data_IF_350215566497
#
_entry.id   IF_350215566497
#
_cell.length_a   1.000
_cell.length_b   1.000
_cell.length_c   1.000
_cell.angle_alpha   90.00
_cell.angle_beta   90.00
_cell.angle_gamma   90.00
#
_symmetry.space_group_name_H-M   'P 1'
#
loop_
_entity.id
_entity.type
_entity.pdbx_description
1 polymer ?
#
# COMPACT_ATOMS: atom_id res chain seq x y z
N UNK A 1 34.28 31.31 65.59
CA UNK A 1 34.13 30.82 64.25
C UNK A 1 33.87 30.54 63.62
N UNK A 2 32.91 30.78 62.70
CA UNK A 2 32.45 29.50 61.52
C UNK A 2 30.93 28.31 62.26
N UNK A 3 29.74 28.89 61.87
CA UNK A 3 29.27 29.03 60.52
C UNK A 3 29.30 27.64 59.79
N UNK A 4 28.43 26.72 60.80
CA UNK A 4 28.11 25.28 59.96
C UNK A 4 26.68 25.00 60.38
N UNK A 5 25.96 26.17 60.30
CA UNK A 5 24.20 26.21 60.76
C UNK A 5 23.68 26.42 60.09
N UNK A 6 23.45 28.00 59.26
CA UNK A 6 22.57 28.76 58.17
C UNK A 6 23.37 29.04 56.75
N UNK A 7 24.57 28.14 56.77
CA UNK A 7 24.44 28.09 54.95
C UNK A 7 23.99 27.17 53.69
N UNK A 8 22.88 27.67 53.54
CA UNK A 8 22.35 26.78 51.92
C UNK A 8 20.70 25.71 52.86
N UNK A 9 20.15 26.75 53.36
CA UNK A 9 18.70 27.96 53.26
C UNK A 9 19.29 28.62 52.08
N UNK A 10 18.60 28.51 50.95
CA UNK A 10 18.77 29.70 49.90
C UNK A 10 19.61 29.08 48.42
N UNK A 11 18.81 28.32 47.64
CA UNK A 11 18.91 28.10 46.27
C UNK A 11 19.02 29.47 45.73
N UNK A 12 19.77 30.37 44.91
CA UNK A 12 19.41 32.13 45.13
C UNK A 12 18.33 31.90 43.71
N UNK A 13 17.27 32.82 44.29
CA UNK A 13 15.98 32.93 43.12
C UNK A 13 16.38 32.48 41.68
N UNK A 14 17.68 33.20 41.29
CA UNK A 14 17.85 33.07 39.81
C UNK A 14 18.62 31.93 39.76
N UNK A 15 19.30 30.66 40.14
CA UNK A 15 20.07 29.60 39.82
C UNK A 15 18.47 28.43 39.80
N UNK A 16 17.60 28.76 40.48
CA UNK A 16 16.49 28.02 40.40
C UNK A 16 15.93 28.70 38.85
N UNK A 17 15.77 29.53 38.78
CA UNK A 17 15.27 30.41 37.27
C UNK A 17 15.80 29.88 36.31
N UNK A 18 17.15 29.62 36.21
CA UNK A 18 18.29 28.88 35.16
C UNK A 18 18.25 27.81 34.76
N UNK A 19 17.80 26.68 36.22
CA UNK A 19 17.52 25.58 36.07
C UNK A 19 15.86 24.84 35.02
N UNK A 20 15.25 25.72 35.79
CA UNK A 20 13.74 25.63 34.94
C UNK A 20 13.66 25.67 33.91
N UNK A 21 14.14 27.16 33.39
CA UNK A 21 14.28 27.42 31.78
C UNK A 21 15.14 26.36 31.17
N UNK A 22 16.28 26.07 31.65
CA UNK A 22 16.97 24.77 30.99
C UNK A 22 16.32 23.46 30.37
N UNK A 23 15.55 23.04 31.56
CA UNK A 23 14.36 21.71 31.31
C UNK A 23 13.16 22.21 31.00
N UNK A 24 12.74 23.40 30.95
CA UNK A 24 11.73 23.37 29.83
C UNK A 24 11.86 23.79 28.24
N UNK A 25 13.30 23.81 27.93
CA UNK A 25 14.07 23.81 26.52
C UNK A 25 13.95 22.52 26.19
N UNK A 26 14.53 21.30 27.10
CA UNK A 26 14.89 20.01 27.11
C UNK A 26 13.11 19.18 26.41
N UNK A 27 12.31 19.56 27.51
CA UNK A 27 11.10 18.93 27.50
C UNK A 27 10.27 18.92 26.00
N UNK A 28 10.64 20.91 25.59
CA UNK A 28 9.95 20.97 24.25
C UNK A 28 10.49 20.14 23.27
N UNK A 29 11.81 20.01 23.12
CA UNK A 29 12.50 19.17 21.84
C UNK A 29 12.21 18.07 22.20
N UNK A 30 11.99 17.41 23.20
CA UNK A 30 11.54 15.99 23.44
C UNK A 30 10.17 15.48 22.61
N UNK A 31 9.37 16.79 23.78
CA UNK A 31 8.26 16.70 23.06
C UNK A 31 7.73 16.65 21.32
N UNK A 32 8.66 17.18 20.61
CA UNK A 32 8.49 17.45 19.55
C UNK A 32 8.97 16.47 18.60
N UNK A 33 9.72 15.89 18.64
CA UNK A 33 10.70 15.07 18.37
C UNK A 33 9.82 13.51 18.56
N UNK A 34 9.08 13.61 19.71
CA UNK A 34 8.35 12.04 19.90
C UNK A 34 6.69 11.84 19.46
N UNK A 35 6.33 13.41 18.96
CA UNK A 35 5.50 13.35 18.17
C UNK A 35 5.27 12.77 16.59
N UNK A 36 6.67 13.13 16.30
CA UNK A 36 6.48 12.90 14.62
C UNK A 36 6.93 11.65 14.33
N UNK A 37 7.37 11.42 15.53
CA UNK A 37 8.05 9.64 16.12
C UNK A 37 6.37 8.36 15.96
N UNK A 38 5.04 9.15 15.88
CA UNK A 38 4.17 8.27 16.12
C UNK A 38 2.73 8.47 15.18
N UNK A 39 3.37 9.52 14.05
CA UNK A 39 2.62 9.68 12.83
C UNK A 39 3.26 9.18 11.51
N UNK A 40 4.46 8.78 11.56
CA UNK A 40 4.51 7.86 10.55
C UNK A 40 5.38 8.77 9.19
N UNK A 41 5.38 9.95 9.57
CA UNK A 41 6.20 11.12 8.33
C UNK A 41 6.91 11.91 9.04
N UNK A 42 8.20 11.98 8.51
CA UNK A 42 9.48 12.45 9.04
C UNK A 42 9.71 13.90 7.89
N UNK A 43 9.33 13.94 6.99
CA UNK A 43 9.96 14.59 5.91
C UNK A 43 9.22 15.95 5.62
N UNK A 44 8.31 16.52 6.07
CA UNK A 44 7.53 17.40 5.61
C UNK A 44 7.35 18.45 6.98
N UNK A 45 8.31 18.53 7.22
CA UNK A 45 7.96 19.03 8.56
C UNK A 45 7.28 21.00 7.91
N UNK A 46 6.04 20.94 8.51
CA UNK A 46 4.78 21.88 8.59
C UNK A 46 5.85 23.33 9.60
N UNK A 47 5.37 24.55 8.93
CA UNK A 47 6.21 25.52 9.66
C UNK A 47 6.14 25.98 10.88
N UNK A 48 5.37 25.39 11.92
CA UNK A 48 5.16 25.13 13.46
C UNK A 48 6.43 24.59 13.90
N UNK A 49 6.83 23.34 13.43
CA UNK A 49 7.70 22.20 14.21
C UNK A 49 9.00 22.70 13.93
N UNK A 50 9.25 23.10 13.11
CA UNK A 50 10.59 24.04 12.94
C UNK A 50 10.79 25.08 13.79
N UNK A 51 9.72 25.82 14.18
CA UNK A 51 9.86 26.87 15.12
C UNK A 51 10.11 26.15 16.94
N UNK A 52 9.29 25.13 16.77
CA UNK A 52 9.14 24.53 17.93
C UNK A 52 10.89 23.80 18.25
N UNK A 53 10.92 23.38 17.01
CA UNK A 53 12.77 22.70 17.72
C UNK A 53 13.93 24.24 17.30
N UNK A 54 13.66 25.71 16.93
CA UNK A 54 14.60 26.16 16.93
C UNK A 54 14.49 26.83 18.01
N UNK A 55 13.67 27.24 18.63
CA UNK A 55 13.31 27.59 19.70
C UNK A 55 13.57 26.96 21.22
N UNK A 56 13.82 25.95 21.33
CA UNK A 56 13.76 25.08 22.47
C UNK A 56 15.41 24.86 22.28
N UNK A 57 16.03 24.99 21.08
CA UNK A 57 17.85 24.70 20.98
C UNK A 57 17.91 25.99 22.06
N UNK A 58 17.34 27.64 21.53
CA UNK A 58 18.31 28.61 21.62
C UNK A 58 18.01 28.63 22.99
N UNK A 59 16.81 28.15 23.63
CA UNK A 59 16.87 28.24 25.30
C UNK A 59 17.67 27.60 26.05
N UNK A 60 18.15 26.35 25.30
CA UNK A 60 19.21 25.30 25.96
C UNK A 60 20.48 26.02 26.12
N UNK A 61 21.08 26.80 24.78
CA UNK A 61 22.13 27.16 24.82
C UNK A 61 22.09 28.79 25.51
N UNK A 62 21.14 29.24 25.89
CA UNK A 62 21.73 30.65 26.37
C UNK A 62 21.29 30.15 28.16
N UNK A 63 21.04 28.97 28.61
CA UNK A 63 20.50 28.22 29.78
C UNK A 63 22.34 27.92 30.19
N UNK A 64 22.96 27.27 29.21
CA UNK A 64 24.31 26.93 29.61
C UNK A 64 25.67 27.99 29.65
N UNK A 65 25.37 28.85 28.82
CA UNK A 65 25.86 30.44 28.77
C UNK A 65 26.04 31.04 29.70
N UNK A 66 24.64 31.44 30.49
CA UNK A 66 24.59 31.71 31.69
C UNK A 66 24.88 30.86 32.97
N UNK A 67 25.50 29.60 32.66
CA UNK A 67 25.37 28.86 33.93
C UNK A 67 27.24 28.61 33.84
N UNK A 68 28.32 28.63 32.59
CA UNK A 68 29.27 28.98 32.66
C UNK A 68 29.79 30.58 33.01
N UNK A 69 28.96 31.53 32.35
CA UNK A 69 29.61 32.95 32.95
C UNK A 69 29.27 33.37 34.18
N UNK A 70 29.27 32.32 35.10
CA UNK A 70 28.60 32.98 36.60
C UNK A 70 29.65 32.12 37.80
N UNK A 71 30.29 31.20 37.49
CA UNK A 71 31.21 30.42 38.33
C UNK A 71 32.23 29.82 38.19
N UNK A 72 33.39 30.07 39.17
CA UNK A 72 34.68 29.91 39.65
C UNK A 72 34.49 28.89 41.11
N UNK A 73 33.74 28.07 40.96
CA UNK A 73 33.75 27.64 42.80
C UNK A 73 33.68 25.82 42.89
N UNK A 74 34.54 25.42 44.04
CA UNK A 74 34.72 23.95 44.12
C UNK A 74 33.51 23.40 44.74
N UNK A 75 33.34 22.57 44.56
CA UNK A 75 31.45 21.65 44.72
C UNK A 75 31.79 20.68 45.44
N UNK A 76 30.69 20.09 46.46
CA UNK A 76 30.29 19.53 47.45
C UNK A 76 30.25 18.10 46.64
N UNK A 77 30.97 17.06 46.08
CA UNK A 77 30.57 15.52 45.51
C UNK A 77 29.34 14.71 46.58
N UNK A 78 29.05 14.62 47.39
CA UNK A 78 28.30 13.47 48.22
C UNK A 78 26.78 14.36 47.51
N UNK A 79 26.59 15.25 47.68
CA UNK A 79 25.48 16.42 47.16
C UNK A 79 25.15 16.33 45.60
N UNK A 80 26.17 15.97 44.61
CA UNK A 80 25.73 15.91 43.16
C UNK A 80 25.24 14.36 43.26
N UNK A 81 26.24 13.57 43.62
CA UNK A 81 25.20 12.35 43.93
C UNK A 81 24.21 11.64 44.28
N UNK A 82 23.60 12.28 44.99
CA UNK A 82 22.42 12.61 45.02
C UNK A 82 21.22 12.93 44.06
N UNK A 83 21.31 14.18 43.53
CA UNK A 83 20.92 14.88 42.41
C UNK A 83 21.23 13.70 40.97
N UNK A 84 22.06 12.82 41.02
CA UNK A 84 22.23 12.08 39.82
C UNK A 84 21.39 11.10 39.98
N UNK A 85 21.51 10.12 41.28
CA UNK A 85 20.36 9.28 41.44
C UNK A 85 18.84 9.83 41.30
N UNK A 86 18.48 10.52 41.81
CA UNK A 86 17.00 11.54 41.20
C UNK A 86 17.16 11.81 40.12
N UNK A 87 17.91 12.35 39.19
CA UNK A 87 17.95 12.38 37.97
C UNK A 87 18.25 11.42 37.09
N UNK A 88 18.72 10.26 37.48
CA UNK A 88 19.23 9.15 36.82
C UNK A 88 18.30 7.82 36.65
N UNK A 89 17.39 8.05 37.59
CA UNK A 89 16.13 7.27 37.22
C UNK A 89 15.07 7.63 36.22
N UNK A 90 14.99 8.43 36.02
CA UNK A 90 14.69 9.02 34.66
C UNK A 90 15.24 8.73 33.70
N UNK A 91 16.32 8.78 33.53
CA UNK A 91 17.37 7.82 32.50
C UNK A 91 17.22 6.44 32.37
N UNK A 92 16.77 6.10 33.25
CA UNK A 92 16.00 4.60 32.85
C UNK A 92 14.67 4.59 32.10
N UNK A 93 14.25 5.77 32.32
CA UNK A 93 13.02 5.71 30.98
C UNK A 93 13.45 5.78 29.62
N UNK A 94 14.96 6.16 29.57
CA UNK A 94 15.71 5.58 28.37
C UNK A 94 14.93 4.30 27.95
N UNK A 95 14.62 3.64 28.57
CA UNK A 95 13.57 2.19 28.27
C UNK A 95 12.59 2.15 27.32
N UNK A 96 11.81 3.60 27.31
CA UNK A 96 10.70 4.43 26.40
C UNK A 96 10.92 4.61 24.98
N UNK A 97 12.55 4.40 24.94
CA UNK A 97 13.46 4.46 23.59
C UNK A 97 14.13 3.23 22.81
N UNK A 98 14.08 2.33 24.28
CA UNK A 98 14.06 0.59 23.81
C UNK A 98 12.61 0.02 23.27
N UNK A 99 11.70 0.69 23.59
CA UNK A 99 10.95 0.86 22.92
C UNK A 99 10.76 1.32 20.99
N UNK A 100 11.74 2.66 20.70
CA UNK A 100 11.70 3.09 19.54
C UNK A 100 12.64 1.87 18.81
N UNK A 101 13.66 1.14 19.54
CA UNK A 101 14.41 0.43 18.51
C UNK A 101 13.92 -0.64 17.72
N UNK A 102 12.88 -1.46 18.83
CA UNK A 102 11.98 -2.91 18.45
C UNK A 102 11.16 -2.28 17.21
N UNK A 103 10.66 -1.19 17.31
CA UNK A 103 9.96 -0.61 15.89
C UNK A 103 10.78 -0.50 14.77
N UNK A 104 11.80 0.02 14.57
CA UNK A 104 12.79 0.18 14.02
C UNK A 104 13.41 -0.88 13.09
N UNK A 105 13.79 -2.05 14.25
CA UNK A 105 14.03 -3.57 14.18
C UNK A 105 13.11 -3.98 12.92
N UNK A 106 11.53 -3.85 13.15
CA UNK A 106 10.59 -4.57 12.34
C UNK A 106 10.68 -3.49 10.91
N UNK A 107 11.00 -2.35 11.24
CA UNK A 107 11.20 -1.32 9.29
C UNK A 107 12.38 -1.45 9.12
N UNK A 108 13.36 -2.33 9.70
CA UNK A 108 14.86 -2.33 9.03
C UNK A 108 14.94 -3.61 8.21
N UNK A 109 14.56 -3.85 7.88
CA UNK A 109 14.13 -4.49 5.73
C UNK A 109 13.34 -2.94 5.47
N UNK A 110 14.53 -1.93 5.28
CA UNK A 110 14.62 -1.24 3.73
C UNK A 110 14.78 -2.76 2.64
N UNK A 111 13.38 -2.73 2.32
CA UNK A 111 13.37 -3.56 0.72
C UNK A 111 14.43 -3.84 0.39
N UNK A 112 15.27 -4.74 0.37
CA UNK A 112 16.84 -4.54 0.23
C UNK A 112 16.74 -5.12 -0.88
N UNK A 113 17.52 -5.02 -2.06
CA UNK A 113 17.52 -5.17 -3.19
C UNK A 113 16.46 -6.01 -4.21
N UNK A 114 15.33 -5.71 -4.65
CA UNK A 114 14.16 -5.56 -5.20
C UNK A 114 13.61 -7.11 -4.61
N UNK A 115 13.06 -6.69 -3.23
CA UNK A 115 11.31 -7.56 -3.32
C UNK A 115 11.18 -7.91 -4.68
N UNK A 116 11.37 -9.22 -5.42
CA UNK A 116 11.09 -9.47 -7.03
C UNK A 116 9.65 -10.07 -6.98
N UNK A 117 8.93 -9.21 -7.45
CA UNK A 117 7.09 -9.37 -7.43
C UNK A 117 7.69 -10.45 -8.81
N UNK A 118 6.50 -11.87 -8.73
CA UNK A 118 7.06 -12.48 -9.75
C UNK A 118 5.67 -13.14 -9.34
N UNK A 119 4.98 -13.92 -10.74
CA UNK A 119 3.66 -14.19 -10.56
C UNK A 119 3.92 -15.72 -10.91
N UNK A 120 2.34 -16.08 -10.48
CA UNK A 120 2.26 -17.60 -9.88
C UNK A 120 0.60 -17.66 -10.17
N UNK A 121 0.61 -19.17 -10.47
CA UNK A 121 -0.66 -19.40 -11.20
C UNK A 121 -1.12 -20.92 -9.77
N UNK A 122 -2.28 -20.25 -9.13
CA UNK A 122 -3.11 -21.36 -8.01
C UNK A 122 -4.16 -22.31 -8.69
N UNK A 123 -5.00 -22.93 -8.39
CA UNK A 123 -5.32 -23.94 -8.37
C UNK A 123 -6.69 -23.88 -7.49
N UNK A 124 -8.03 -24.11 -8.15
CA UNK A 124 -9.25 -23.97 -7.16
C UNK A 124 -9.50 -25.54 -7.20
N UNK A 125 -10.07 -26.25 -5.86
CA UNK A 125 -10.08 -27.37 -5.17
C UNK A 125 -11.44 -27.24 -5.27
N UNK A 126 -12.22 -26.40 -5.84
CA UNK A 126 -13.72 -25.69 -5.50
C UNK A 126 -14.04 -25.51 -7.29
N UNK A 127 -15.91 -26.04 -7.40
CA UNK A 127 -15.97 -25.20 -8.35
C UNK A 127 -16.68 -23.54 -7.93
N UNK A 128 -16.24 -23.29 -7.10
CA UNK A 128 -16.26 -21.39 -6.21
C UNK A 128 -15.00 -20.86 -7.02
N UNK A 129 -14.98 -19.84 -7.17
CA UNK A 129 -13.57 -18.81 -7.44
C UNK A 129 -12.23 -18.20 -6.57
N UNK A 130 -12.89 -18.59 -5.58
CA UNK A 130 -12.23 -18.41 -4.21
C UNK A 130 -12.06 -19.31 -2.94
N UNK A 131 -11.56 -20.62 -3.44
CA UNK A 131 -10.80 -21.85 -2.73
C UNK A 131 -9.48 -22.20 -3.60
N UNK A 132 -8.96 -21.35 -3.65
CA UNK A 132 -7.43 -21.30 -4.25
C UNK A 132 -6.43 -21.81 -3.40
N UNK A 133 -5.57 -22.90 -3.96
CA UNK A 133 -4.26 -23.60 -3.40
C UNK A 133 -3.22 -23.31 -4.43
N UNK A 134 -2.01 -23.08 -3.86
CA UNK A 134 -0.73 -23.27 -4.73
C UNK A 134 -0.33 -24.44 -4.61
N UNK A 135 -1.30 -25.71 -4.12
CA UNK A 135 -0.64 -27.36 -4.49
C UNK A 135 -0.39 -27.84 -6.06
N UNK A 136 0.54 -28.09 -6.05
CA UNK A 136 0.85 -28.83 -7.45
C UNK A 136 1.01 -28.21 -8.85
N UNK A 137 1.41 -26.88 -8.49
CA UNK A 137 1.78 -25.77 -9.37
C UNK A 137 3.50 -25.72 -9.03
N UNK A 138 4.43 -25.21 -9.90
CA UNK A 138 5.83 -24.81 -9.91
C UNK A 138 5.89 -23.50 -10.28
N UNK A 139 5.53 -22.49 -9.04
CA UNK A 139 5.46 -21.54 -8.91
C UNK A 139 6.85 -20.63 -8.03
N UNK A 140 7.22 -19.59 -8.90
CA UNK A 140 6.34 -18.65 -9.69
C UNK A 140 6.67 -19.29 -11.34
N UNK A 141 5.61 -18.71 -11.94
CA UNK A 141 5.33 -19.07 -12.94
C UNK A 141 6.27 -18.14 -14.49
N UNK A 142 6.58 -17.09 -13.73
CA UNK A 142 6.83 -15.42 -14.48
C UNK A 142 7.46 -15.04 -13.50
N UNK A 143 8.65 -14.50 -13.95
CA UNK A 143 9.20 -13.08 -12.89
C UNK A 143 9.66 -12.16 -13.72
N UNK A 144 10.65 -11.13 -13.55
CA UNK A 144 11.54 -9.93 -14.24
C UNK A 144 12.61 -10.66 -15.31
N UNK A 145 13.16 -11.86 -14.81
CA UNK A 145 13.80 -12.24 -15.77
C UNK A 145 13.28 -13.03 -16.96
N UNK A 146 11.93 -13.30 -17.28
CA UNK A 146 11.38 -13.76 -18.70
C UNK A 146 11.34 -12.70 -19.17
N UNK A 147 11.10 -11.66 -19.02
CA UNK A 147 10.88 -10.41 -19.77
C UNK A 147 12.47 -10.32 -20.59
N UNK A 148 11.88 -10.23 -22.02
CA UNK A 148 13.49 -10.19 -22.95
C UNK A 148 13.38 -8.70 -23.90
N UNK A 149 12.75 -7.88 -24.57
CA UNK A 149 12.37 -6.40 -24.92
C UNK A 149 13.00 -5.66 -23.79
N UNK A 150 12.24 -5.52 -22.67
CA UNK A 150 12.77 -4.31 -21.82
C UNK A 150 13.56 -5.04 -20.64
N UNK A 151 14.20 -4.15 -19.94
CA UNK A 151 15.30 -4.92 -18.49
C UNK A 151 14.11 -4.61 -17.19
N UNK A 152 13.58 -5.63 -17.01
CA UNK A 152 12.19 -5.31 -15.61
C UNK A 152 12.65 -5.59 -14.37
N UNK A 153 12.87 -4.76 -13.27
CA UNK A 153 12.62 -4.84 -12.14
C UNK A 153 11.84 -6.13 -11.36
N UNK A 154 10.86 -6.00 -11.76
CA UNK A 154 9.64 -6.83 -10.92
C UNK A 154 8.67 -6.88 -12.15
N UNK A 155 7.43 -7.97 -11.92
CA UNK A 155 6.06 -8.63 -12.66
C UNK A 155 5.21 -8.14 -11.82
N UNK A 156 4.63 -8.09 -11.59
CA UNK A 156 2.86 -7.87 -10.90
C UNK A 156 1.22 -8.04 -11.58
N UNK A 157 0.80 -7.89 -10.91
CA UNK A 157 -0.93 -7.59 -11.22
C UNK A 157 -1.66 -8.59 -12.49
N UNK A 158 -1.21 -9.58 -12.23
CA UNK A 158 -1.55 -10.77 -13.74
C UNK A 158 -3.51 -11.13 -13.65
N UNK A 159 -3.74 -10.18 -14.91
CA UNK A 159 -5.19 -10.60 -15.38
C UNK A 159 -4.90 -11.47 -16.51
N UNK A 160 -5.81 -12.75 -16.35
CA UNK A 160 -6.54 -13.49 -17.24
C UNK A 160 -7.42 -13.36 -18.47
N UNK A 161 -6.82 -13.80 -19.35
CA UNK A 161 -7.86 -13.77 -20.60
C UNK A 161 -8.05 -15.43 -21.03
N UNK A 162 -9.05 -16.06 -21.08
CA UNK A 162 -9.09 -18.00 -22.07
C UNK A 162 -10.21 -17.27 -23.14
N UNK A 163 -9.38 -17.30 -24.29
CA UNK A 163 -10.39 -17.10 -25.92
C UNK A 163 -9.08 -18.53 -26.62
N UNK A 164 -10.02 -19.25 -27.29
CA UNK A 164 -9.42 -20.51 -28.19
C UNK A 164 -8.47 -21.78 -27.78
N UNK A 165 -8.79 -21.66 -27.00
CA UNK A 165 -7.87 -23.23 -26.40
C UNK A 165 -6.45 -21.99 -25.78
N UNK A 166 -6.78 -21.00 -25.54
CA UNK A 166 -5.34 -20.36 -24.92
C UNK A 166 -5.36 -19.11 -24.18
N UNK A 167 -4.98 -19.46 -23.27
CA UNK A 167 -4.59 -18.67 -22.05
C UNK A 167 -3.82 -17.72 -22.56
N UNK A 168 -4.16 -16.03 -21.99
CA UNK A 168 -3.89 -15.02 -22.03
C UNK A 168 -3.34 -14.06 -21.00
N UNK A 169 -1.71 -13.93 -20.62
CA UNK A 169 -1.70 -13.31 -19.00
C UNK A 169 -1.46 -11.82 -19.37
N UNK A 170 -1.93 -10.65 -18.61
CA UNK A 170 -1.57 -9.37 -19.09
C UNK A 170 -1.15 -9.17 -17.31
N UNK A 171 0.06 -8.25 -17.56
CA UNK A 171 0.42 -8.00 -16.52
C UNK A 171 1.47 -6.63 -16.26
N UNK A 172 2.01 -6.15 -15.21
CA UNK A 172 2.57 -4.67 -14.79
C UNK A 172 3.86 -5.16 -15.31
N UNK A 173 5.15 -4.93 -15.99
CA UNK A 173 6.26 -4.90 -15.91
C UNK A 173 6.86 -3.22 -15.08
N UNK A 174 7.87 -3.33 -14.45
CA UNK A 174 8.40 -2.06 -13.89
C UNK A 174 9.63 -2.12 -14.90
N UNK A 175 9.87 -1.18 -15.08
CA UNK A 175 11.22 -0.54 -16.80
C UNK A 175 11.88 -0.24 -15.59
N UNK A 176 13.29 -0.98 -15.01
CA UNK A 176 14.14 0.12 -14.78
C UNK A 176 15.35 1.00 -15.41
N UNK A 177 14.67 1.17 -16.78
CA UNK A 177 15.36 2.38 -17.48
C UNK A 177 14.59 3.54 -17.20
N UNK A 178 13.15 3.69 -17.20
CA UNK A 178 12.40 4.16 -17.30
C UNK A 178 12.00 4.93 -15.50
N UNK A 179 11.71 3.49 -14.87
CA UNK A 179 11.19 3.44 -13.52
C UNK A 179 9.87 3.34 -13.47
N UNK A 180 8.95 3.54 -14.56
CA UNK A 180 7.79 3.79 -15.23
C UNK A 180 7.03 1.99 -15.23
N UNK A 181 5.84 1.80 -14.98
CA UNK A 181 4.91 0.30 -15.26
C UNK A 181 4.63 0.50 -16.78
N UNK A 182 4.70 -0.78 -17.31
CA UNK A 182 4.51 -1.39 -18.57
C UNK A 182 3.71 -2.61 -18.72
N UNK A 183 2.93 -2.58 -19.87
CA UNK A 183 1.83 -3.72 -19.29
C UNK A 183 2.48 -4.81 -20.60
N UNK A 184 2.45 -5.86 -19.91
CA UNK A 184 3.24 -7.53 -20.80
C UNK A 184 2.49 -8.41 -21.02
N UNK A 185 2.60 -9.02 -22.22
CA UNK A 185 2.09 -10.58 -21.90
C UNK A 185 2.44 -11.52 -22.17
N UNK A 186 2.33 -12.85 -21.89
CA UNK A 186 2.46 -13.84 -21.93
C UNK A 186 1.31 -14.95 -21.96
N UNK A 187 2.06 -16.16 -22.70
CA UNK A 187 0.43 -16.69 -22.77
C UNK A 187 1.29 -18.45 -22.66
N UNK A 188 -0.16 -19.24 -22.37
CA UNK A 188 -0.18 -20.39 -22.18
C UNK A 188 -1.24 -21.29 -22.83
N UNK A 189 -0.86 -23.02 -22.95
CA UNK A 189 -2.12 -23.43 -23.65
C UNK A 189 -2.80 -24.13 -22.61
N UNK A 190 -1.89 -24.85 -21.79
CA UNK A 190 -2.45 -25.70 -20.25
C UNK A 190 -2.95 -25.12 -19.20
N UNK A 191 -2.66 -23.60 -19.25
CA UNK A 191 -2.99 -21.92 -18.15
C UNK A 191 -1.84 -22.71 -16.84
N UNK A 192 -0.82 -23.03 -17.11
CA UNK A 192 0.38 -23.93 -15.85
C UNK A 192 1.73 -23.67 -17.11
N UNK A 193 1.68 -23.50 -18.04
CA UNK A 193 3.21 -23.52 -18.32
C UNK A 193 2.95 -21.94 -19.07
N UNK A 194 3.83 -20.98 -18.69
CA UNK A 194 3.90 -19.51 -19.53
C UNK A 194 5.17 -19.48 -19.97
N UNK A 195 4.71 -19.06 -21.25
CA UNK A 195 5.67 -18.20 -22.25
C UNK A 195 5.12 -16.44 -22.53
N UNK A 196 6.62 -15.93 -21.85
CA UNK A 196 6.59 -14.54 -22.39
C UNK A 196 6.84 -14.15 -23.76
N UNK A 197 6.18 -13.18 -24.02
CA UNK A 197 5.28 -12.78 -25.73
C UNK A 197 6.18 -11.37 -25.91
N UNK A 198 5.86 -10.39 -25.28
CA UNK A 198 6.29 -8.78 -25.54
C UNK A 198 5.55 -8.03 -24.44
N UNK A 199 6.28 -6.64 -24.25
CA UNK A 199 5.22 -5.41 -24.15
C UNK A 199 3.95 -5.00 -24.79
N UNK A 200 3.21 -4.81 -24.95
CA UNK A 200 1.93 -4.33 -25.34
C UNK A 200 1.36 -3.59 -25.54
N UNK A 201 1.42 -2.77 -24.32
CA UNK A 201 1.11 -1.33 -23.91
C UNK A 201 2.10 -0.88 -23.13
N UNK A 202 2.70 0.58 -24.33
CA UNK A 202 3.64 1.57 -23.30
C UNK A 202 3.06 2.79 -23.36
N UNK A 203 3.16 4.12 -23.11
CA UNK A 203 3.03 4.95 -22.55
C UNK A 203 3.74 6.34 -22.02
N UNK A 204 3.71 7.86 -22.22
CA UNK A 204 4.77 8.25 -21.45
C UNK A 204 4.45 8.45 -19.97
N UNK A 205 3.53 7.50 -19.27
CA UNK A 205 3.52 7.51 -17.70
C UNK A 205 3.29 5.92 -17.36
N UNK A 206 3.40 5.52 -15.91
CA UNK A 206 3.18 4.41 -15.58
C UNK A 206 1.99 4.06 -15.45
N UNK A 207 1.75 2.70 -16.02
CA UNK A 207 0.90 1.85 -16.09
C UNK A 207 1.19 0.38 -15.48
N UNK A 208 -0.03 0.14 -13.96
CA UNK A 208 -0.23 -0.91 -13.71
C UNK A 208 -2.13 -1.80 -13.80
N UNK A 209 -1.73 -2.60 -13.03
CA UNK A 209 -3.00 -3.36 -12.86
C UNK A 209 -4.09 -3.28 -14.13
N UNK A 210 -3.41 -4.09 -15.20
CA UNK A 210 -4.46 -4.13 -16.98
C UNK A 210 -5.40 -4.56 -16.46
N UNK A 211 -6.70 -4.52 -15.91
CA UNK A 211 -7.93 -5.25 -15.99
C UNK A 211 -8.63 -5.11 -17.40
N UNK A 212 -8.26 -6.52 -17.71
CA UNK A 212 -8.51 -6.39 -19.44
C UNK A 212 -10.06 -7.79 -19.12
N UNK A 213 -11.01 -7.32 -20.38
CA UNK A 213 -12.53 -7.68 -20.44
C UNK A 213 -12.67 -8.06 -21.87
N UNK A 214 -13.35 -8.74 -21.73
CA UNK A 214 -14.45 -9.21 -23.43
C UNK A 214 -15.52 -8.32 -23.29
N UNK A 215 -15.85 -7.53 -24.42
CA UNK A 215 -17.18 -6.81 -24.64
C UNK A 215 -17.61 -7.15 -26.34
N UNK A 216 -19.14 -7.65 -26.25
CA UNK A 216 -19.48 -7.81 -27.43
C UNK A 216 -18.40 -9.26 -28.51
N UNK A 217 -17.26 -8.82 -29.09
CA UNK A 217 -16.48 -9.18 -30.31
C UNK A 217 -14.98 -8.71 -29.75
N UNK A 218 -15.45 -7.94 -29.40
CA UNK A 218 -13.82 -6.97 -29.25
C UNK A 218 -13.07 -7.49 -27.38
N UNK A 219 -12.09 -6.82 -27.63
CA UNK A 219 -11.05 -6.69 -26.26
C UNK A 219 -10.83 -5.68 -26.38
N UNK A 220 -11.08 -5.42 -24.52
CA UNK A 220 -10.91 -3.73 -23.63
C UNK A 220 -9.59 -3.91 -22.69
N UNK A 221 -9.41 -2.81 -22.31
CA UNK A 221 -8.49 -2.82 -21.11
C UNK A 221 -8.59 -1.44 -20.52
N UNK A 222 -8.47 -1.42 -19.11
CA UNK A 222 -8.50 -0.23 -18.00
C UNK A 222 -6.95 -0.12 -17.03
N UNK A 223 -5.97 0.16 -17.88
CA UNK A 223 -4.63 -0.29 -16.82
C UNK A 223 -5.09 0.98 -15.59
N UNK A 224 -4.13 0.52 -14.69
CA UNK A 224 -4.09 2.22 -13.54
C UNK A 224 -3.21 2.95 -14.58
N UNK A 225 -3.72 4.19 -14.19
CA UNK A 225 -3.27 5.49 -15.11
C UNK A 225 -3.69 6.43 -14.25
N UNK A 226 -2.98 6.53 -12.86
CA UNK A 226 -2.85 7.72 -11.83
C UNK A 226 -1.73 8.60 -11.88
N UNK A 227 -1.34 8.64 -13.04
CA UNK A 227 -0.31 9.39 -13.12
C UNK A 227 -0.81 10.47 -14.46
N UNK A 228 -1.84 9.79 -14.87
CA UNK A 228 -2.75 10.36 -15.94
C UNK A 228 -3.82 11.26 -15.62
N UNK A 229 -4.08 11.44 -13.77
CA UNK A 229 -5.09 11.71 -13.80
C UNK A 229 -6.65 11.57 -14.11
N UNK A 230 -6.67 10.13 -14.50
CA UNK A 230 -8.00 9.68 -15.42
C UNK A 230 -8.01 7.68 -15.31
N UNK A 231 -9.09 7.65 -15.30
CA UNK A 231 -9.33 6.11 -16.02
C UNK A 231 -9.71 6.37 -17.43
N UNK A 232 -8.64 5.57 -18.13
CA UNK A 232 -8.39 5.29 -19.62
C UNK A 232 -9.33 4.20 -20.23
N UNK A 233 -9.66 3.88 -21.25
CA UNK A 233 -10.01 2.47 -21.98
C UNK A 233 -9.59 2.15 -23.19
N UNK A 234 -9.10 1.31 -23.35
CA UNK A 234 -8.35 0.92 -24.35
C UNK A 234 -9.02 -0.27 -25.01
N UNK A 235 -8.70 -0.35 -26.42
CA UNK A 235 -9.16 -1.53 -27.26
C UNK A 235 -8.38 -2.10 -28.03
N UNK A 236 -8.05 -3.48 -28.13
CA UNK A 236 -7.17 -4.50 -28.83
C UNK A 236 -7.49 -3.93 -30.54
N UNK A 237 -6.80 -4.17 -31.25
CA UNK A 237 -7.24 -3.82 -32.95
C UNK A 237 -6.81 -5.14 -33.09
N UNK A 238 -5.63 -5.83 -32.90
CA UNK A 238 -5.70 -7.40 -33.15
C UNK A 238 -5.55 -8.11 -31.67
N UNK A 239 -5.95 -8.62 -31.34
CA UNK A 239 -5.90 -9.47 -29.87
C UNK A 239 -5.15 -10.65 -29.98
N UNK A 240 -4.13 -10.93 -29.19
CA UNK A 240 -4.35 -10.05 -28.28
C UNK A 240 -2.86 -8.78 -28.33
N UNK A 241 -2.95 -8.06 -29.24
CA UNK A 241 -2.04 -7.32 -29.34
C UNK A 241 -2.41 -5.67 -29.93
N UNK A 242 -1.38 -4.73 -30.11
CA UNK A 242 -2.10 -3.86 -30.44
C UNK A 242 -2.97 -2.81 -30.33
N UNK A 243 -3.00 -2.47 -28.71
CA UNK A 243 -3.77 -1.51 -27.65
C UNK A 243 -3.91 -0.47 -28.54
N UNK A 244 -4.85 0.61 -28.41
CA UNK A 244 -5.00 2.17 -28.67
C UNK A 244 -6.08 2.49 -27.88
N UNK A 245 -5.38 3.56 -27.18
CA UNK A 245 -6.65 4.79 -26.40
C UNK A 245 -8.22 4.84 -27.67
N UNK A 246 -9.07 4.56 -26.32
CA UNK A 246 -10.13 4.76 -27.25
C UNK A 246 -11.19 6.00 -26.15
N UNK A 247 -11.18 6.38 -25.20
CA UNK A 247 -11.60 7.57 -24.11
C UNK A 247 -11.16 7.18 -22.87
N UNK A 248 -10.90 8.45 -22.25
CA UNK A 248 -11.12 8.54 -20.80
C UNK A 248 -12.59 8.43 -20.39
N UNK A 249 -12.61 7.71 -19.46
CA UNK A 249 -14.07 7.25 -18.35
C UNK A 249 -14.17 8.07 -17.65
N UNK A 250 -13.33 7.89 -16.78
CA UNK A 250 -13.28 9.30 -15.42
C UNK A 250 -12.25 10.28 -15.65
N UNK A 251 -11.96 11.50 -15.20
CA UNK A 251 -11.72 12.13 -15.19
C UNK A 251 -11.10 13.39 -13.79
N UNK A 252 -10.11 13.68 -13.15
CA UNK A 252 -10.35 14.39 -12.21
C UNK A 252 -9.02 14.50 -11.55
N UNK A 253 -8.54 15.08 -10.54
CA UNK A 253 -7.60 14.88 -9.34
C UNK A 253 -7.68 13.78 -7.79
N UNK A 254 -8.67 13.13 -8.24
CA UNK A 254 -8.52 11.92 -7.22
C UNK A 254 -7.77 11.06 -7.84
N UNK A 255 -6.65 10.39 -7.05
CA UNK A 255 -5.60 9.17 -7.54
C UNK A 255 -6.99 8.11 -7.87
N UNK A 256 -6.88 7.31 -8.77
CA UNK A 256 -7.62 6.67 -9.53
C UNK A 256 -7.01 5.34 -8.89
N UNK A 257 -6.70 4.70 -8.27
CA UNK A 257 -5.88 3.33 -8.18
C UNK A 257 -6.78 2.13 -8.58
N UNK A 258 -6.11 0.81 -8.83
CA UNK A 258 -6.87 -0.67 -9.58
C UNK A 258 -8.25 -0.31 -9.96
N UNK A 259 -8.62 0.08 -11.03
CA UNK A 259 -9.70 0.25 -11.97
C UNK A 259 -10.20 -1.26 -12.16
N UNK A 260 -11.28 -1.31 -11.59
CA UNK A 260 -11.98 -2.37 -12.02
C UNK A 260 -13.17 -2.45 -12.63
N UNK A 261 -13.05 -3.26 -13.64
CA UNK A 261 -14.69 -3.12 -14.22
C UNK A 261 -15.18 -4.25 -14.63
N UNK A 262 -16.99 -4.39 -15.08
CA UNK A 262 -17.49 -5.38 -14.83
C UNK A 262 -18.85 -4.98 -15.35
N UNK A 263 -19.39 -6.05 -15.98
CA UNK A 263 -20.61 -5.73 -16.64
C UNK A 263 -22.23 -6.72 -15.80
N UNK A 264 -23.10 -6.47 -15.63
CA UNK A 264 -23.58 -6.96 -14.44
C UNK A 264 -25.25 -6.33 -14.99
N UNK A 265 -26.02 -7.43 -15.29
CA UNK A 265 -27.58 -7.16 -16.03
C UNK A 265 -27.77 -5.13 -16.49
N UNK A 266 -26.96 -5.45 -17.86
CA UNK A 266 -26.90 -4.77 -18.89
C UNK A 266 -26.38 -3.70 -18.56
N UNK A 267 -25.77 -3.46 -17.00
CA UNK A 267 -25.39 -2.23 -16.64
C UNK A 267 -23.95 -2.44 -16.44
N UNK A 268 -22.90 -1.62 -16.53
CA UNK A 268 -21.65 -1.44 -16.13
C UNK A 268 -20.98 -1.11 -15.31
N UNK A 269 -20.12 -1.28 -13.90
CA UNK A 269 -20.21 -0.79 -12.96
C UNK A 269 -18.15 -0.63 -13.21
N UNK A 270 -17.70 0.28 -11.91
CA UNK A 270 -16.37 0.55 -11.96
C UNK A 270 -15.97 0.75 -10.24
N UNK A 271 -15.38 -0.06 -9.83
CA UNK A 271 -14.81 0.11 -8.58
C UNK A 271 -13.50 0.67 -8.90
N UNK A 272 -13.27 1.66 -8.19
CA UNK A 272 -12.25 2.37 -7.82
C UNK A 272 -11.35 3.29 -6.63
N UNK A 273 -10.25 2.89 -6.06
CA UNK A 273 -9.62 3.40 -4.86
C UNK A 273 -9.56 4.69 -5.26
N UNK A 274 -9.49 5.62 -4.04
CA UNK A 274 -9.44 7.45 -4.22
C UNK A 274 -8.53 7.73 -2.90
N UNK A 275 -8.24 6.98 -2.18
CA UNK A 275 -8.24 8.05 -0.84
C UNK A 275 -6.91 7.20 0.35
N UNK A 276 -5.69 6.88 -0.62
CA UNK A 276 -4.73 6.07 -0.22
C UNK A 276 -4.65 5.01 0.50
N UNK A 277 -5.82 3.88 0.02
CA UNK A 277 -5.57 2.93 0.32
C UNK A 277 -6.88 2.48 0.86
N UNK A 278 -7.71 3.34 1.89
CA UNK A 278 -8.79 3.29 2.58
C UNK A 278 -10.26 3.56 1.84
N UNK A 279 -10.03 3.96 1.11
CA UNK A 279 -11.31 4.73 0.08
C UNK A 279 -12.23 3.90 -1.23
N UNK A 280 -13.12 3.12 -1.05
CA UNK A 280 -13.74 2.67 -2.39
C UNK A 280 -14.64 3.50 -2.94
N UNK A 281 -14.94 3.85 -3.76
CA UNK A 281 -15.68 4.39 -4.78
C UNK A 281 -16.45 3.55 -6.08
N UNK A 282 -17.70 3.68 -6.26
CA UNK A 282 -18.36 2.56 -6.93
C UNK A 282 -18.74 4.25 -8.06
N UNK A 283 -18.51 3.16 -9.71
CA UNK A 283 -19.53 4.30 -10.83
C UNK A 283 -20.25 3.32 -11.19
N UNK A 284 -21.39 3.55 -12.19
CA UNK A 284 -22.14 2.62 -13.09
C UNK A 284 -22.16 3.88 -15.03
N UNK A 285 -22.42 2.75 -15.40
CA UNK A 285 -22.65 3.54 -16.88
C UNK A 285 -23.90 2.60 -17.61
N UNK A 286 -25.11 2.81 -18.56
CA UNK A 286 -25.53 1.73 -19.57
C UNK A 286 -24.57 2.00 -20.48
N UNK A 287 -23.67 2.23 -20.63
CA UNK A 287 -22.54 1.95 -21.90
C UNK A 287 -21.14 2.07 -21.68
N UNK A 288 -20.35 1.36 -21.95
CA UNK A 288 -18.91 1.07 -21.57
C UNK A 288 -18.23 2.34 -21.96
N UNK A 289 -18.88 3.42 -22.97
CA UNK A 289 -17.53 4.65 -22.76
C UNK A 289 -18.33 5.67 -22.31
N UNK A 290 -19.66 5.30 -21.44
CA UNK A 290 -20.01 6.46 -20.39
C UNK A 290 -21.65 7.22 -21.12
N UNK A 291 -21.44 7.87 -20.64
CA UNK A 291 -21.46 8.37 -19.77
C UNK A 291 -21.39 7.52 -17.65
N UNK A 292 -20.06 7.67 -17.40
CA UNK A 292 -19.96 7.52 -15.75
C UNK A 292 -20.70 8.16 -14.44
N UNK A 293 -21.40 7.67 -13.79
CA UNK A 293 -21.96 8.06 -12.51
C UNK A 293 -21.92 7.65 -11.24
N UNK A 294 -21.18 8.34 -10.75
CA UNK A 294 -21.34 8.28 -9.13
C UNK A 294 -22.09 7.64 -8.85
N UNK A 295 -22.19 6.53 -8.13
CA UNK A 295 -23.33 5.81 -7.44
C UNK A 295 -23.41 5.85 -5.88
N UNK A 296 -24.92 6.79 -5.77
CA UNK A 296 -25.05 7.72 -4.45
C UNK A 296 -25.08 6.99 -3.31
N UNK A 297 -24.48 5.61 -3.14
CA UNK A 297 -23.46 5.00 -1.63
C UNK A 297 -22.10 5.15 -1.86
N UNK A 298 -22.02 5.57 -2.60
CA UNK A 298 -20.23 6.23 -2.89
C UNK A 298 -19.83 7.45 -2.21
N UNK A 299 -18.54 7.29 -1.27
CA UNK A 299 -17.62 5.96 -1.25
C UNK A 299 -18.27 4.84 -0.44
N UNK A 300 -18.32 3.73 -1.09
CA UNK A 300 -19.02 2.44 -0.36
C UNK A 300 -18.25 1.68 0.27
N UNK A 301 -17.01 2.10 0.56
CA UNK A 301 -15.93 1.70 1.92
C UNK A 301 -14.85 3.26 2.17
N UNK A 302 -15.17 3.58 3.02
CA UNK A 302 -14.60 5.25 3.80
C UNK A 302 -13.62 4.48 4.97
N UNK A 303 -12.23 4.44 5.28
CA UNK A 303 -11.30 4.32 6.52
C UNK A 303 -11.23 2.81 6.78
N UNK A 304 -11.54 1.81 5.54
CA UNK A 304 -11.09 0.48 5.86
C UNK A 304 -10.18 -0.21 4.97
N UNK A 305 -8.50 -0.03 5.27
CA UNK A 305 -7.98 0.01 4.18
C UNK A 305 -7.61 -2.09 4.19
N UNK A 306 -8.01 -2.74 4.30
CA UNK A 306 -8.27 -4.38 4.85
C UNK A 306 -9.26 -4.81 3.34
N UNK A 307 -9.91 -3.92 2.71
CA UNK A 307 -11.32 -4.51 1.89
C UNK A 307 -11.44 -3.35 0.56
N UNK A 308 -10.62 -1.67 0.79
CA UNK A 308 -11.15 -0.76 -0.14
C UNK A 308 -10.58 -1.55 -1.63
N UNK A 309 -9.38 -1.24 -1.80
CA UNK A 309 -8.26 -1.64 -2.73
C UNK A 309 -8.64 -2.98 -3.40
N UNK A 310 -8.74 -2.57 -4.80
CA UNK A 310 -9.60 -3.72 -5.43
C UNK A 310 -8.53 -4.67 -5.76
N UNK A 311 -8.53 -6.04 -5.70
CA UNK A 311 -7.33 -6.70 -6.11
C UNK A 311 -7.38 -8.27 -6.97
N UNK A 312 -8.20 -7.55 -7.88
CA UNK A 312 -8.49 -8.21 -9.29
C UNK A 312 -9.49 -8.06 -10.13
N UNK A 313 -9.89 -9.03 -10.92
CA UNK A 313 -11.27 -9.12 -11.04
C UNK A 313 -12.74 -8.94 -10.36
N UNK A 314 -13.77 -8.53 -10.83
CA UNK A 314 -14.71 -8.92 -10.33
C UNK A 314 -15.53 -10.72 -10.90
N UNK A 315 -16.02 -11.58 -10.56
CA UNK A 315 -16.28 -12.52 -11.06
C UNK A 315 -17.90 -12.60 -10.76
N UNK A 316 -18.26 -12.98 -11.48
CA UNK A 316 -19.97 -13.11 -12.01
C UNK A 316 -19.76 -14.51 -12.72
N UNK A 317 -20.65 -15.53 -11.67
CA UNK A 317 -20.62 -17.27 -11.63
C UNK A 317 -22.16 -17.72 -11.33
N UNK A 318 -22.63 -18.76 -11.85
CA UNK A 318 -23.81 -19.08 -10.77
C UNK A 318 -24.99 -18.35 -11.81
N UNK A 319 -24.68 -18.08 -12.70
CA UNK A 319 -25.64 -16.89 -13.21
C UNK A 319 -25.77 -15.57 -12.91
N UNK A 320 -25.57 -15.29 -11.31
CA UNK A 320 -25.96 -14.34 -10.84
C UNK A 320 -25.01 -13.43 -9.59
N UNK A 321 -24.54 -14.67 -8.64
CA UNK A 321 -23.35 -14.24 -7.60
C UNK A 321 -22.32 -13.56 -8.30
N UNK A 322 -22.12 -12.57 -7.42
CA UNK A 322 -20.91 -11.42 -7.74
C UNK A 322 -20.07 -11.32 -6.70
N UNK A 323 -18.72 -11.51 -7.08
CA UNK A 323 -17.62 -12.00 -6.67
C UNK A 323 -16.55 -10.94 -6.63
N UNK A 324 -16.21 -10.11 -5.56
CA UNK A 324 -15.28 -8.46 -5.58
C UNK A 324 -14.24 -9.15 -5.37
N UNK A 325 -12.96 -9.35 -5.45
CA UNK A 325 -11.23 -9.47 -4.69
C UNK A 325 -11.22 -8.11 -4.21
N UNK A 326 -10.10 -8.22 -3.18
CA UNK A 326 -9.82 -6.94 -2.51
C UNK A 326 -8.41 -7.08 -2.00
N UNK A 327 -7.72 -6.10 -1.71
CA UNK A 327 -6.41 -5.85 -1.57
C UNK A 327 -6.10 -6.19 -0.32
N UNK A 328 -5.52 -6.55 0.96
CA UNK A 328 -5.19 -6.00 1.97
C UNK A 328 -4.10 -5.29 2.44
N UNK A 329 -4.82 -4.21 2.70
CA UNK A 329 -3.01 -3.18 3.00
C UNK A 329 -2.87 -2.89 4.63
N UNK A 330 -3.92 -3.07 5.39
CA UNK A 330 -3.12 -3.12 6.62
C UNK A 330 -2.58 -4.26 7.23
N UNK A 331 -1.82 -4.73 7.74
CA UNK A 331 -0.78 -3.71 8.44
C UNK A 331 0.18 -3.07 7.53
N UNK A 332 0.60 -3.65 6.33
CA UNK A 332 1.35 -3.67 5.23
C UNK A 332 1.00 -3.76 4.20
N UNK A 333 1.42 -3.25 2.75
CA UNK A 333 0.95 -3.81 1.72
C UNK A 333 0.69 -5.01 1.07
N UNK A 334 -0.59 -5.65 0.47
CA UNK A 334 0.00 -7.12 -0.26
C UNK A 334 -0.20 -8.14 1.22
N UNK A 335 -0.72 -7.79 2.61
CA UNK A 335 -0.80 -8.75 3.68
C UNK A 335 -1.67 -10.01 3.32
N UNK A 336 -2.57 -10.04 2.27
CA UNK A 336 -3.98 -11.08 1.87
C UNK A 336 -4.39 -10.58 0.70
N UNK A 337 -5.87 -11.12 0.57
CA UNK A 337 -6.55 -11.03 -0.46
C UNK A 337 -7.83 -11.69 0.03
N UNK A 338 -8.73 -10.77 0.42
CA UNK A 338 -10.13 -11.05 0.61
C UNK A 338 -11.40 -11.35 -0.77
N UNK A 339 -12.09 -12.39 -0.39
CA UNK A 339 -13.61 -12.37 -1.26
C UNK A 339 -14.59 -11.56 -0.33
N UNK A 340 -14.94 -11.39 -1.45
CA UNK A 340 -16.70 -10.37 -1.08
C UNK A 340 -17.78 -10.51 -1.84
N UNK A 341 -18.84 -11.31 -1.73
CA UNK A 341 -19.79 -11.49 -2.24
C UNK A 341 -21.25 -10.44 -2.25
N UNK A 342 -20.71 -9.26 -3.56
CA UNK A 342 -22.29 -8.78 -3.64
C UNK A 342 -23.38 -9.05 -3.41
N UNK A 343 -24.71 -8.61 -2.55
CA UNK A 343 -25.78 -9.76 -2.31
C UNK A 343 -26.73 -8.72 -2.52
N UNK A 344 -26.07 -7.47 -2.79
CA UNK A 344 -27.23 -6.30 -3.84
C UNK A 344 -26.80 -4.78 -4.38
N UNK A 345 -26.87 -4.99 -5.98
CA UNK A 345 -26.24 -4.33 -6.71
C UNK A 345 -27.42 -3.36 -7.20
N UNK A 346 -27.72 -2.69 -7.34
CA UNK A 346 -28.73 -1.60 -8.20
C UNK A 346 -28.26 0.07 -8.12
N UNK A 347 -28.77 0.91 -9.15
CA UNK A 347 -27.92 1.74 -9.36
C UNK A 347 -28.51 2.82 -8.39
N UNK A 348 -29.00 2.67 -7.08
CA UNK A 348 -29.17 3.51 -5.60
C UNK A 348 -28.76 2.98 -4.45
N UNK A 349 -28.42 1.23 -4.81
CA UNK A 349 -28.18 0.60 -3.50
C UNK A 349 -26.86 -0.69 -3.80
N UNK A 350 -26.48 -0.54 -2.75
CA UNK A 350 -25.08 -1.63 -2.56
C UNK A 350 -24.71 -2.31 -1.35
N UNK A 351 -24.80 -3.09 -1.11
CA UNK A 351 -24.31 -4.35 -0.05
C UNK A 351 -23.25 -5.43 -0.59
N UNK A 352 -22.59 -5.93 0.19
CA UNK A 352 -21.53 -6.83 0.37
C UNK A 352 -21.01 -7.35 1.86
N UNK A 353 -20.84 -8.94 1.52
CA UNK A 353 -20.41 -9.30 2.77
C UNK A 353 -18.90 -10.22 2.58
N UNK A 354 -18.39 -10.52 3.12
CA UNK A 354 -17.24 -11.33 3.23
C UNK A 354 -17.39 -13.14 2.82
N UNK A 355 -17.17 -13.43 1.99
CA UNK A 355 -17.69 -15.15 1.95
C UNK A 355 -17.61 -16.17 2.58
N UNK A 356 -15.96 -15.73 3.74
CA UNK A 356 -15.51 -16.49 4.35
C UNK A 356 -15.19 -15.99 5.66
N UNK A 357 -14.64 -16.42 6.98
CA UNK A 357 -14.10 -15.83 7.82
C UNK A 357 -12.35 -15.66 7.81
N UNK A 358 -11.45 -16.41 6.77
CA UNK A 358 -10.37 -16.40 6.69
C UNK A 358 -10.36 -16.01 5.54
N UNK A 359 -9.16 -15.22 4.86
CA UNK A 359 -8.83 -14.21 3.29
C UNK A 359 -8.63 -15.81 2.47
N UNK A 360 -8.64 -15.37 1.20
CA UNK A 360 -8.84 -16.35 0.24
C UNK A 360 -7.25 -16.83 -0.57
N UNK A 361 -6.08 -15.35 -0.06
CA UNK A 361 -5.07 -15.47 -0.19
C UNK A 361 -4.67 -15.52 0.59
N UNK A 362 -3.43 -15.56 1.05
CA UNK A 362 -2.29 -15.13 1.75
C UNK A 362 -0.78 -15.89 1.67
N UNK A 363 0.66 -15.03 1.93
CA UNK A 363 1.80 -15.51 1.43
C UNK A 363 2.08 -16.79 2.45
N UNK A 364 3.02 -17.55 1.20
CA UNK A 364 3.78 -18.52 2.15
C UNK A 364 4.91 -18.36 2.30
N UNK A 365 5.42 -19.27 3.27
CA UNK A 365 7.57 -18.94 3.54
C UNK A 365 8.07 -19.34 2.26
N UNK A 366 7.61 -18.80 1.37
CA UNK A 366 8.59 -18.76 -0.01
C UNK A 366 8.78 -17.78 -1.19
N UNK A 367 8.23 -17.71 -2.43
CA UNK A 367 8.62 -17.13 -3.36
C UNK A 367 7.76 -15.98 -3.69
N UNK A 368 6.35 -15.97 -2.15
CA UNK A 368 5.31 -14.98 -2.40
C UNK A 368 5.02 -14.68 -0.62
N UNK A 369 6.26 -14.47 0.15
CA UNK A 369 6.15 -14.42 1.76
C UNK A 369 5.46 -13.13 1.48
N UNK A 370 5.37 -12.19 1.19
CA UNK A 370 4.68 -10.65 1.56
C UNK A 370 4.04 -10.67 0.08
N UNK A 371 3.38 -8.83 -0.12
CA UNK A 371 2.80 -8.34 -1.39
C UNK A 371 1.54 -9.59 -2.05
N UNK A 372 1.14 -9.99 -1.42
CA UNK A 372 0.12 -10.82 -1.90
C UNK A 372 -1.23 -10.18 -1.86
N UNK A 373 -1.48 -9.65 -3.01
CA UNK A 373 -2.35 -8.41 -3.34
C UNK A 373 -3.17 -8.41 -4.22
N UNK A 374 -2.99 -9.53 -5.11
CA UNK A 374 -4.23 -9.31 -6.57
C UNK A 374 -3.84 -11.02 -6.79
N UNK A 375 -5.71 -11.06 -7.28
CA UNK A 375 -6.07 -12.47 -8.00
C UNK A 375 -6.75 -12.35 -8.80
N UNK A 376 -6.15 -12.81 -10.34
CA UNK A 376 -7.30 -13.07 -11.31
C UNK A 376 -7.56 -14.37 -11.87
N UNK A 377 -8.76 -14.83 -11.55
CA UNK A 377 -9.97 -16.05 -11.50
C UNK A 377 -10.11 -16.52 -12.95
N UNK A 378 -9.60 -17.47 -13.56
CA UNK A 378 -9.82 -17.59 -15.18
C UNK A 378 -10.20 -19.03 -14.74
N UNK A 379 -11.70 -19.33 -15.44
CA UNK A 379 -12.63 -20.61 -15.84
C UNK A 379 -11.31 -21.51 -16.76
N UNK A 380 -11.62 -23.22 -16.12
CA UNK A 380 -10.89 -24.13 -17.02
C UNK A 380 -11.86 -25.18 -17.58
N UNK A 381 -11.43 -25.55 -19.04
CA UNK A 381 -12.52 -26.29 -19.63
C UNK A 381 -13.03 -27.43 -18.82
N UNK A 382 -14.14 -27.76 -18.41
CA UNK A 382 -14.64 -28.80 -17.56
C UNK A 382 -15.08 -28.64 -16.13
N UNK A 383 -15.34 -27.34 -15.76
CA UNK A 383 -16.07 -26.79 -14.26
C UNK A 383 -14.95 -26.53 -12.88
N UNK A 384 -13.63 -25.96 -13.63
CA UNK A 384 -12.78 -25.90 -12.58
C UNK A 384 -11.76 -24.29 -13.11
N UNK A 385 -11.17 -23.69 -11.78
CA UNK A 385 -11.05 -22.81 -11.82
C UNK A 385 -9.33 -23.09 -11.59
N UNK A 386 -8.48 -21.56 -12.47
CA UNK A 386 -7.37 -21.12 -12.30
C UNK A 386 -7.41 -20.26 -11.89
N UNK A 387 -6.07 -19.18 -11.08
CA UNK A 387 -5.98 -18.00 -10.82
C UNK A 387 -4.63 -17.12 -10.67
N UNK A 388 -4.16 -16.87 -11.71
CA UNK A 388 -3.05 -15.84 -11.35
C UNK A 388 -3.02 -15.06 -10.18
N UNK A 389 -2.04 -14.94 -9.05
CA UNK A 389 -1.41 -14.16 -8.25
C UNK A 389 -0.38 -13.62 -8.75
N UNK A 390 0.02 -12.35 -7.72
CA UNK A 390 0.97 -11.91 -7.23
C UNK A 390 2.06 -12.12 -6.00
N UNK A 391 3.07 -11.66 -5.66
CA UNK A 391 3.82 -11.85 -4.56
C UNK A 391 5.49 -11.94 -4.41
N UNK A 392 5.77 -11.69 -3.39
CA UNK A 392 7.18 -11.82 -3.33
C UNK A 392 8.14 -12.27 -2.13
#
# INVERSE_FOLDING_TARGET
MSSKVDAMKSMNKKEGLCIAISFMGLLVLASSLLHDYLEGYVINYGLYDKYGIIIGAALAVIGLILFIRNFSVKVNIFKILLVVILVALPATMGGFSYGYYLSEQDRQETISEYDTWAIGIYKSSSSEPFDFTGDNVSNPVLTADDVTDIQAAFVADPFLIYQNDTYYMFFEVLNTYTDQGDIGLAISNDGFNWTYEQIVLDEEFHLSYPCVFKWENDYYMIPETYQAESVRLYKSNNFPYNWSFVKTLLEGRDFFVDNTIFQHNDTWWLFTETGSNDLLRLYYSDKLAGPWIEHPKSPIINGDANISRPGGNVIVFDKHRIIRYTQDYDPYYGNQVWALEITTLTKTSYEEHRVGRAPILKGFDNWNTRGMHHISPCSVSGNGWIASVDGY
#
